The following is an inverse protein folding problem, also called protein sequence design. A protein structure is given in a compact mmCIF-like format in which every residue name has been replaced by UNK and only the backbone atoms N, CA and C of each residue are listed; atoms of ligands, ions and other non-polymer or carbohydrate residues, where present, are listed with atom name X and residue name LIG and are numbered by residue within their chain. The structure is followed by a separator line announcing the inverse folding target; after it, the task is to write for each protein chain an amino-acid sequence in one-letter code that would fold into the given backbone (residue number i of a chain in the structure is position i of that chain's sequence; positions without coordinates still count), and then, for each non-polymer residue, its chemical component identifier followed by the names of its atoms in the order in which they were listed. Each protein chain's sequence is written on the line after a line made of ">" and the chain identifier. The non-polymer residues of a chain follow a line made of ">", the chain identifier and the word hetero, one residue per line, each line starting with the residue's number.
data_IF_435600800878
#
_entry.id   IF_435600800878
#
_cell.length_a   1.000
_cell.length_b   1.000
_cell.length_c   1.000
_cell.angle_alpha   90.00
_cell.angle_beta   90.00
_cell.angle_gamma   90.00
#
_symmetry.space_group_name_H-M   'P 1'
#
loop_
_entity.id
_entity.type
_entity.pdbx_description
1 polymer ?
#
# COMPACT_ATOMS: atom_id res chain seq x y z
N UNK A 1 -8.92 -27.52 -12.36
CA UNK A 1 -7.19 -27.12 -11.99
C UNK A 1 -7.87 -25.51 -11.96
N UNK A 2 -7.52 -24.91 -10.87
CA UNK A 2 -7.40 -23.18 -10.74
C UNK A 2 -6.11 -22.56 -11.37
N UNK A 3 -6.57 -22.27 -13.09
CA UNK A 3 -5.76 -21.47 -13.52
C UNK A 3 -5.49 -19.93 -13.10
N UNK A 4 -5.04 -19.41 -12.11
CA UNK A 4 -5.28 -18.25 -11.68
C UNK A 4 -3.48 -17.60 -12.18
N UNK A 5 -3.84 -16.97 -13.64
CA UNK A 5 -2.65 -16.08 -13.76
C UNK A 5 -3.05 -14.77 -13.25
N UNK A 6 -1.36 -14.46 -12.61
CA UNK A 6 -1.42 -13.70 -11.17
C UNK A 6 -0.90 -12.53 -12.59
N UNK A 7 -2.23 -11.85 -12.73
CA UNK A 7 -1.58 -10.38 -13.60
C UNK A 7 -0.53 -9.88 -12.59
N UNK A 8 0.89 -9.81 -12.31
CA UNK A 8 1.70 -9.30 -11.91
C UNK A 8 1.57 -7.55 -12.48
N UNK A 9 0.68 -7.12 -11.34
CA UNK A 9 0.43 -5.62 -11.55
C UNK A 9 2.33 -5.15 -11.62
N UNK A 10 2.47 -4.03 -12.74
CA UNK A 10 3.73 -3.34 -12.06
C UNK A 10 3.23 -2.00 -11.06
N UNK A 11 4.87 -1.64 -10.16
CA UNK A 11 4.69 -0.98 -9.33
C UNK A 11 4.88 0.07 -9.63
N UNK A 12 3.64 1.19 -9.58
CA UNK A 12 3.84 2.71 -10.45
C UNK A 12 4.45 3.38 -9.38
N UNK A 13 4.17 3.54 -8.05
CA UNK A 13 4.74 4.56 -6.98
C UNK A 13 5.16 3.71 -5.70
N UNK A 14 6.49 3.98 -5.11
CA UNK A 14 6.66 3.81 -3.68
C UNK A 14 6.83 4.89 -2.54
N UNK A 15 6.23 5.31 -1.36
CA UNK A 15 6.09 5.64 -0.15
C UNK A 15 6.58 5.21 0.98
N UNK A 16 8.00 5.83 1.88
CA UNK A 16 7.89 5.20 2.95
C UNK A 16 7.20 6.39 3.70
N UNK A 17 7.10 5.58 4.76
CA UNK A 17 6.10 6.12 6.22
C UNK A 17 6.88 7.09 6.88
N UNK A 18 6.34 8.36 6.90
CA UNK A 18 7.00 9.53 7.71
C UNK A 18 7.90 9.27 9.07
N UNK A 19 7.09 7.99 9.60
CA UNK A 19 7.76 7.56 10.91
C UNK A 19 9.34 6.56 10.78
N UNK A 20 9.36 6.43 9.39
CA UNK A 20 10.09 5.42 8.93
C UNK A 20 10.40 4.07 9.39
N UNK A 21 8.77 3.53 9.91
CA UNK A 21 8.82 2.38 10.06
C UNK A 21 7.74 1.49 9.04
N UNK A 22 7.18 1.86 7.87
CA UNK A 22 7.09 0.92 6.42
C UNK A 22 7.18 1.79 5.42
N UNK A 23 6.89 1.02 4.16
CA UNK A 23 7.11 1.32 3.11
C UNK A 23 5.28 0.47 2.31
N UNK A 24 4.98 1.76 1.42
CA UNK A 24 3.74 1.43 0.64
C UNK A 24 4.20 1.20 -0.95
N UNK A 25 3.53 0.44 -1.49
CA UNK A 25 3.34 0.37 -3.24
C UNK A 25 1.92 0.41 -3.45
N UNK A 26 2.08 1.99 -4.17
CA UNK A 26 0.98 1.11 -5.21
C UNK A 26 1.16 1.03 -6.71
N UNK A 27 0.06 -0.59 -6.82
CA UNK A 27 -0.01 -1.31 -8.01
C UNK A 27 -0.62 0.10 -8.80
N UNK A 28 -0.10 -0.46 -10.57
CA UNK A 28 -1.22 -0.46 -11.69
C UNK A 28 -2.62 -0.66 -11.57
N UNK A 29 -2.37 -1.70 -11.07
CA UNK A 29 -4.01 -2.15 -10.73
C UNK A 29 -4.99 -1.40 -9.57
N UNK A 30 -4.59 -0.52 -9.64
CA UNK A 30 -4.82 0.65 -8.14
C UNK A 30 -4.71 -0.18 -6.48
N UNK A 31 -4.14 -1.52 -6.52
CA UNK A 31 -4.13 -1.57 -5.37
C UNK A 31 -2.92 -1.22 -4.27
N UNK A 32 -2.89 -1.03 -3.03
CA UNK A 32 -2.02 -0.08 -2.01
C UNK A 32 -1.31 -1.52 -1.45
N UNK A 33 -0.33 -1.97 -1.27
CA UNK A 33 0.66 -3.49 -0.46
C UNK A 33 1.21 -2.13 0.58
N UNK A 34 1.13 -2.86 1.87
CA UNK A 34 2.29 -2.22 3.14
C UNK A 34 3.04 -3.32 3.38
N UNK A 35 4.30 -2.94 3.86
CA UNK A 35 5.42 -3.77 4.20
C UNK A 35 6.22 -2.94 5.71
N UNK A 36 6.25 -3.51 6.77
CA UNK A 36 6.15 -2.53 7.93
C UNK A 36 7.96 -3.44 8.63
N UNK A 37 8.89 -3.05 8.96
CA UNK A 37 9.84 -3.44 9.56
C UNK A 37 9.35 -3.91 11.57
N UNK A 38 9.50 -4.99 11.15
CA UNK A 38 9.25 -5.51 12.76
C UNK A 38 10.29 -4.75 14.19
N UNK A 39 10.00 -4.28 14.99
CA UNK A 39 10.56 -4.65 16.57
C UNK A 39 10.86 -5.55 16.87
N UNK A 40 12.54 -5.90 16.79
CA UNK A 40 13.01 -6.84 17.62
C UNK A 40 14.79 -7.10 18.01
N UNK A 41 15.12 -7.21 18.66
CA UNK A 41 16.52 -7.72 18.88
C UNK A 41 17.34 -7.16 18.27
N UNK A 42 17.07 -7.32 17.01
CA UNK A 42 18.24 -7.19 15.24
C UNK A 42 17.77 -5.51 15.18
N UNK A 43 16.48 -5.24 15.27
CA UNK A 43 15.56 -3.93 15.00
C UNK A 43 15.20 -3.35 16.10
N UNK A 44 15.88 -2.84 16.90
CA UNK A 44 15.12 -2.52 18.50
C UNK A 44 14.39 -1.11 18.27
N UNK A 45 14.59 -0.30 17.09
CA UNK A 45 13.86 0.49 16.58
C UNK A 45 12.80 0.29 15.46
N UNK A 46 12.44 -0.60 15.18
CA UNK A 46 11.63 -0.74 14.15
C UNK A 46 11.43 0.04 12.68
N UNK A 47 12.63 0.59 12.25
CA UNK A 47 12.57 1.39 11.32
C UNK A 47 13.21 0.81 10.33
N UNK A 48 12.76 1.44 9.25
CA UNK A 48 13.96 1.26 7.75
C UNK A 48 15.56 0.63 7.47
N UNK A 49 15.65 -0.23 7.24
CA UNK A 49 17.24 -0.96 7.40
C UNK A 49 17.51 -1.98 6.29
N UNK A 50 18.33 -1.96 5.54
CA UNK A 50 18.68 -2.71 4.81
C UNK A 50 19.00 -4.18 5.64
N UNK A 51 19.79 -4.09 6.67
CA UNK A 51 19.72 -5.58 7.18
C UNK A 51 18.57 -6.40 7.32
N UNK A 52 17.43 -5.67 7.05
CA UNK A 52 16.59 -6.96 8.06
C UNK A 52 15.13 -6.52 6.62
N UNK A 53 14.69 -7.48 6.03
CA UNK A 53 13.32 -7.29 4.99
C UNK A 53 12.36 -7.11 5.96
N UNK A 54 11.56 -5.94 5.18
CA UNK A 54 10.16 -5.52 5.63
C UNK A 54 9.17 -6.75 5.59
N UNK A 55 8.16 -6.85 6.49
CA UNK A 55 7.47 -8.16 6.20
C UNK A 55 6.07 -7.54 5.72
N UNK A 56 4.97 -7.88 5.15
CA UNK A 56 4.33 -7.94 4.11
C UNK A 56 3.02 -7.34 5.78
N UNK A 57 2.43 -6.52 5.49
CA UNK A 57 1.23 -6.37 6.73
C UNK A 57 -0.17 -5.93 5.68
N UNK A 58 -0.76 -6.13 6.76
CA UNK A 58 -2.40 -6.08 6.81
C UNK A 58 -3.35 -6.37 7.87
N UNK A 59 -4.62 -5.71 7.90
CA UNK A 59 -5.12 -6.05 8.77
C UNK A 59 -5.81 -7.09 8.99
N UNK A 60 -6.05 -7.98 10.40
CA UNK A 60 -6.46 -9.04 10.54
C UNK A 60 -8.35 -9.20 9.99
N UNK A 61 -8.93 -7.85 9.87
CA UNK A 61 -9.66 -7.72 9.24
C UNK A 61 -9.97 -8.63 7.85
N UNK A 62 -8.52 -8.91 7.55
CA UNK A 62 -8.73 -9.18 6.00
C UNK A 62 -9.34 -8.01 4.68
N UNK A 63 -9.28 -6.67 5.30
CA UNK A 63 -9.76 -5.46 4.43
C UNK A 63 -8.28 -5.44 3.49
N UNK A 64 -8.42 -5.02 2.30
CA UNK A 64 -7.33 -4.69 1.02
C UNK A 64 -7.58 -2.97 1.26
N UNK A 65 -6.42 -2.96 0.81
CA UNK A 65 -6.14 -1.40 -0.01
C UNK A 65 -6.08 -1.40 -0.95
N UNK A 66 -7.30 -0.96 -1.75
CA UNK A 66 -7.57 -0.77 -3.47
C UNK A 66 -8.60 0.14 -3.61
N UNK A 67 -8.09 0.79 -4.65
CA UNK A 67 -9.42 1.75 -4.93
C UNK A 67 -9.85 1.20 -5.69
N UNK A 68 -11.62 1.82 -6.32
CA UNK A 68 -12.59 1.53 -7.26
C UNK A 68 -11.98 2.14 -8.54
N UNK A 69 -11.81 1.28 -9.50
CA UNK A 69 -11.39 1.11 -10.54
C UNK A 69 -12.05 0.68 -11.83
N UNK A 70 -13.80 0.44 -11.44
CA UNK A 70 -14.65 -0.29 -11.93
C UNK A 70 -14.55 1.22 -12.85
N UNK A 71 -14.83 0.67 -14.29
CA UNK A 71 -14.57 1.48 -15.40
C UNK A 71 -13.85 2.59 -16.08
N UNK A 72 -12.89 2.08 -14.86
CA UNK A 72 -11.12 2.83 -15.64
C UNK A 72 -10.71 2.18 -16.49
N UNK A 73 -10.22 2.57 -17.65
CA UNK A 73 -9.13 1.95 -18.79
C UNK A 73 -7.88 2.27 -17.89
N UNK A 74 -7.10 1.12 -17.03
CA UNK A 74 -6.19 1.18 -16.56
C UNK A 74 -4.60 1.52 -17.17
N UNK A 75 -4.69 1.00 -18.46
CA UNK A 75 -3.81 1.45 -19.31
C UNK A 75 -3.13 2.98 -19.84
N UNK A 76 -4.67 3.75 -19.40
CA UNK A 76 -4.39 5.52 -19.65
C UNK A 76 -4.42 6.26 -18.40
N UNK A 77 -4.86 5.05 -17.24
CA UNK A 77 -4.72 5.49 -15.79
C UNK A 77 -3.23 6.38 -15.55
N UNK A 78 -3.15 7.67 -14.51
CA UNK A 78 -2.11 7.49 -14.19
C UNK A 78 -2.21 7.63 -12.60
N UNK A 79 -2.03 6.52 -11.79
CA UNK A 79 -2.30 6.29 -10.84
C UNK A 79 -1.43 6.71 -9.38
N UNK A 80 -1.64 7.66 -8.26
CA UNK A 80 -1.29 8.60 -7.80
C UNK A 80 -1.15 7.81 -6.01
N UNK A 81 -0.09 8.66 -5.46
CA UNK A 81 -0.54 8.14 -3.49
C UNK A 81 -0.05 9.23 -3.25
N UNK A 82 -0.84 9.86 -1.63
CA UNK A 82 -0.01 10.44 -0.53
C UNK A 82 -0.22 10.15 0.60
N UNK A 83 0.60 10.25 1.28
CA UNK A 83 0.55 10.02 2.67
C UNK A 83 0.23 11.22 3.95
N UNK A 84 -0.69 10.98 4.60
CA UNK A 84 -0.48 11.83 5.53
C UNK A 84 0.42 12.27 6.67
N UNK A 85 0.70 13.77 7.14
CA UNK A 85 1.62 13.23 8.04
C UNK A 85 2.05 12.67 9.23
N UNK A 86 0.92 12.07 9.27
CA UNK A 86 1.01 11.60 10.98
C UNK A 86 0.78 10.24 10.79
N UNK A 87 1.09 9.41 8.95
CA UNK A 87 0.96 8.32 8.94
C UNK A 87 -0.69 7.80 8.96
N UNK A 88 -1.25 8.00 9.52
CA UNK A 88 -2.72 7.67 9.59
C UNK A 88 -3.49 7.37 8.59
N UNK A 89 -3.40 7.93 7.22
CA UNK A 89 -4.26 8.22 6.38
C UNK A 89 -3.35 8.28 5.13
N UNK A 90 -3.81 7.03 3.80
CA UNK A 90 -3.47 7.34 2.62
C UNK A 90 -4.33 8.20 2.09
N UNK A 91 -4.48 8.88 0.89
CA UNK A 91 -5.11 9.31 0.07
C UNK A 91 -4.48 8.90 -1.75
N UNK A 92 -5.21 7.84 -2.03
CA UNK A 92 -5.08 7.71 -3.59
C UNK A 92 -6.22 7.50 -4.62
N UNK A 93 -5.54 7.85 -5.59
CA UNK A 93 -6.54 7.80 -7.48
C UNK A 93 -5.62 6.66 -7.96
N UNK A 94 -6.62 6.31 -8.80
CA UNK A 94 -6.22 5.52 -10.23
C UNK A 94 -7.36 5.47 -11.56
N UNK A 95 -7.10 6.60 -12.14
CA UNK A 95 -7.69 7.24 -13.13
C UNK A 95 -9.67 7.61 -13.08
N UNK A 96 -10.06 6.80 -11.97
CA UNK A 96 -11.44 6.98 -11.17
C UNK A 96 -11.50 8.27 -9.93
N UNK A 97 -12.21 7.87 -9.05
CA UNK A 97 -12.64 8.32 -7.33
C UNK A 97 -11.29 8.52 -7.03
N UNK A 98 -11.10 9.26 -5.80
CA UNK A 98 -10.16 9.46 -4.67
C UNK A 98 -10.86 9.04 -3.61
N UNK A 99 -9.60 8.26 -2.92
CA UNK A 99 -9.98 7.20 -1.74
C UNK A 99 -9.04 7.63 -0.85
N UNK A 100 -9.76 7.78 0.26
CA UNK A 100 -8.86 7.74 1.61
C UNK A 100 -9.01 6.40 2.38
N UNK A 101 -8.23 5.95 2.93
CA UNK A 101 -7.94 4.80 3.36
C UNK A 101 -7.39 5.16 5.25
N UNK A 102 -7.48 4.23 5.96
CA UNK A 102 -6.95 4.46 7.08
C UNK A 102 -6.14 3.43 7.34
N UNK A 103 -4.81 3.63 7.21
CA UNK A 103 -3.72 3.11 7.40
C UNK A 103 -3.46 1.51 8.70
N UNK A 104 -4.23 1.55 9.45
CA UNK A 104 -4.34 0.88 10.29
C UNK A 104 -5.10 -0.09 10.25
N UNK A 105 -6.46 0.17 9.30
CA UNK A 105 -7.50 -0.69 9.06
C UNK A 105 -8.25 -1.17 7.46
N UNK A 106 -7.14 -0.27 6.98
CA UNK A 106 -7.47 -0.47 5.41
C UNK A 106 -8.96 0.22 5.28
N UNK A 107 -10.00 0.37 6.09
CA UNK A 107 -11.14 0.95 5.45
C UNK A 107 -11.05 2.30 4.55
N UNK A 108 -11.98 2.64 3.78
CA UNK A 108 -12.19 3.40 2.78
C UNK A 108 -13.02 4.58 4.04
N UNK A 109 -12.36 6.33 3.94
CA UNK A 109 -13.46 6.90 4.49
C UNK A 109 -13.91 7.72 2.55
#
# INVERSE_FOLDING_TARGET
>A
MPEGTDSSSKVVQLLYANSGIGVLALGSDGVQKLWKWARNEQNPNGKATANIVPQYWQPNSGLLMANDVSGVILEESVPCIALSKNDSYVMSACGGKVSLFNMMTFKLN
#
